data_IF_779468219024
#
_entry.id   IF_779468219024
#
_cell.length_a   1.000
_cell.length_b   1.000
_cell.length_c   1.000
_cell.angle_alpha   90.00
_cell.angle_beta   90.00
_cell.angle_gamma   90.00
#
_symmetry.space_group_name_H-M   'P 1'
#
loop_
_entity.id
_entity.type
_entity.pdbx_description
1 polymer ?
#
# COMPACT_ATOMS: atom_id res chain seq x y z
N UNK A 1 -23.22 -12.25 14.91
CA UNK A 1 -22.46 -11.60 14.00
C UNK A 1 -21.24 -12.04 12.95
N UNK A 2 -20.43 -12.45 14.32
CA UNK A 2 -18.55 -12.88 14.12
C UNK A 2 -18.87 -14.16 13.64
N UNK A 3 -19.54 -15.10 13.49
CA UNK A 3 -19.80 -16.33 12.74
C UNK A 3 -20.18 -15.28 11.07
N UNK A 4 -20.97 -14.76 10.74
CA UNK A 4 -21.13 -14.65 9.39
C UNK A 4 -19.80 -13.97 9.03
N UNK A 5 -19.27 -12.70 9.73
CA UNK A 5 -17.99 -11.88 9.32
C UNK A 5 -16.94 -13.19 9.01
N UNK A 6 -16.56 -14.25 9.69
CA UNK A 6 -15.63 -15.13 9.35
C UNK A 6 -15.96 -16.03 8.33
N UNK A 7 -17.32 -16.57 8.03
CA UNK A 7 -17.74 -17.44 6.61
C UNK A 7 -18.00 -16.32 5.27
N UNK A 8 -17.57 -15.10 5.91
CA UNK A 8 -17.51 -13.98 4.23
C UNK A 8 -15.79 -14.17 3.78
N UNK A 9 -15.47 -13.41 5.09
CA UNK A 9 -13.67 -13.77 4.68
C UNK A 9 -13.14 -14.96 4.82
N UNK A 10 -13.53 -15.73 4.72
CA UNK A 10 -13.48 -17.67 4.41
C UNK A 10 -13.80 -17.86 3.10
N UNK A 11 -14.84 -17.48 2.30
CA UNK A 11 -15.39 -17.72 1.08
C UNK A 11 -14.61 -16.38 0.65
N UNK A 12 -14.57 -15.56 0.55
CA UNK A 12 -13.55 -14.36 0.27
C UNK A 12 -12.20 -14.48 -0.13
N UNK A 13 -11.37 -15.37 0.66
CA UNK A 13 -10.08 -16.29 0.52
C UNK A 13 -10.47 -16.99 -0.48
N UNK A 14 -11.42 -18.08 -0.54
CA UNK A 14 -11.57 -19.58 -1.91
C UNK A 14 -11.35 -18.45 -2.93
N UNK A 15 -12.15 -17.61 -3.09
CA UNK A 15 -12.40 -16.66 -4.31
C UNK A 15 -11.46 -16.12 -5.35
N UNK A 16 -9.99 -15.69 -4.23
CA UNK A 16 -9.16 -15.44 -4.97
C UNK A 16 -7.98 -16.24 -5.14
N UNK A 17 -8.18 -17.98 -5.30
CA UNK A 17 -7.27 -19.16 -5.68
C UNK A 17 -7.30 -20.31 -4.72
N UNK A 18 -6.70 -20.94 -5.42
CA UNK A 18 -6.69 -22.62 -4.81
C UNK A 18 -5.40 -22.65 -4.38
N UNK A 19 -4.61 -21.52 -3.52
CA UNK A 19 -3.78 -21.65 -2.72
C UNK A 19 -4.13 -21.54 -1.23
N UNK A 20 -3.90 -22.37 -0.50
CA UNK A 20 -3.80 -22.19 0.96
C UNK A 20 -3.75 -20.72 1.84
N UNK A 21 -2.62 -20.25 1.26
CA UNK A 21 -2.15 -18.49 1.35
C UNK A 21 -3.61 -17.92 1.46
N UNK A 22 -4.28 -17.65 0.43
CA UNK A 22 -5.56 -17.05 0.52
C UNK A 22 -6.52 -17.37 1.41
N UNK A 23 -6.83 -18.33 1.37
CA UNK A 23 -7.65 -19.26 2.85
C UNK A 23 -6.65 -18.48 4.26
N UNK A 24 -5.40 -18.30 4.47
CA UNK A 24 -5.29 -18.27 5.81
C UNK A 24 -5.47 -16.32 6.02
N UNK A 25 -5.13 -15.95 4.48
CA UNK A 25 -5.30 -14.76 4.58
C UNK A 25 -6.48 -14.09 5.16
N UNK A 26 -8.14 -14.93 4.27
CA UNK A 26 -8.87 -14.17 4.59
C UNK A 26 -9.76 -14.73 6.18
N UNK A 27 -9.04 -16.27 6.61
CA UNK A 27 -9.34 -15.81 7.96
C UNK A 27 -8.39 -15.54 8.72
N UNK A 28 -7.41 -14.35 8.71
CA UNK A 28 -6.45 -13.87 9.61
C UNK A 28 -7.34 -11.93 9.26
N UNK A 29 -8.02 -12.31 8.08
CA UNK A 29 -8.56 -10.77 7.74
C UNK A 29 -10.25 -10.80 8.67
N UNK A 30 -10.85 -11.97 8.71
CA UNK A 30 -11.81 -12.50 9.72
C UNK A 30 -12.14 -12.26 10.85
N UNK A 31 -10.57 -12.53 11.16
CA UNK A 31 -10.53 -12.67 12.70
C UNK A 31 -9.80 -11.36 13.61
N UNK A 32 -9.30 -10.57 12.97
CA UNK A 32 -9.11 -9.32 12.38
C UNK A 32 -10.20 -8.41 12.82
N UNK A 33 -11.01 -8.31 11.94
CA UNK A 33 -12.60 -7.46 11.91
C UNK A 33 -13.34 -8.21 13.43
N UNK A 34 -13.00 -10.06 13.87
CA UNK A 34 -13.84 -9.57 15.01
C UNK A 34 -12.87 -9.02 16.27
N UNK A 35 -12.14 -9.30 16.70
CA UNK A 35 -11.05 -8.64 17.29
C UNK A 35 -11.57 -6.82 17.50
N UNK A 36 -10.97 -6.48 16.48
CA UNK A 36 -11.40 -5.31 16.39
C UNK A 36 -13.35 -4.38 16.69
N UNK A 37 -13.78 -5.47 16.45
CA UNK A 37 -15.14 -5.24 17.12
C UNK A 37 -15.51 -5.55 18.42
N UNK A 38 -14.67 -6.28 18.96
CA UNK A 38 -14.69 -6.86 20.54
C UNK A 38 -13.80 -5.97 21.05
N UNK A 39 -12.73 -5.32 20.76
CA UNK A 39 -12.04 -4.11 21.64
C UNK A 39 -12.14 -2.82 20.91
N UNK A 40 -13.29 -2.76 20.27
CA UNK A 40 -13.50 -1.26 19.84
C UNK A 40 -13.89 -0.11 20.91
N UNK A 41 -13.95 -0.04 22.25
CA UNK A 41 -14.03 0.70 23.08
C UNK A 41 -12.70 0.41 23.68
N UNK A 42 -12.09 -0.21 23.79
CA UNK A 42 -10.61 -0.06 23.98
C UNK A 42 -9.61 0.63 23.21
N UNK A 43 -9.56 -0.16 21.60
CA UNK A 43 -9.18 0.92 20.48
C UNK A 43 -9.13 2.36 20.21
N UNK A 44 -10.37 2.89 20.60
CA UNK A 44 -11.35 4.16 20.25
C UNK A 44 -10.19 5.37 21.61
N UNK A 45 -9.63 4.86 22.67
CA UNK A 45 -9.07 5.24 23.77
C UNK A 45 -7.60 5.35 23.12
N UNK A 46 -7.14 4.91 21.73
CA UNK A 46 -5.54 5.04 21.46
C UNK A 46 -5.74 6.56 20.54
N UNK A 47 -5.00 7.22 20.39
CA UNK A 47 -4.91 8.18 19.22
C UNK A 47 -5.23 7.71 18.17
N UNK A 48 -5.70 8.90 17.33
CA UNK A 48 -5.88 8.31 15.66
C UNK A 48 -4.66 7.68 14.55
N UNK A 49 -3.84 8.59 15.26
CA UNK A 49 -2.45 8.62 14.38
C UNK A 49 -1.81 6.93 14.39
N UNK A 50 -1.56 6.22 15.89
CA UNK A 50 -1.57 5.59 16.11
C UNK A 50 -2.64 3.70 15.64
N UNK A 51 -3.75 3.95 15.89
CA UNK A 51 -4.63 3.22 15.60
C UNK A 51 -4.39 3.34 13.66
N UNK A 52 -3.82 3.95 12.85
CA UNK A 52 -4.07 4.32 11.74
C UNK A 52 -2.85 3.27 11.27
N UNK A 53 -1.46 3.53 11.79
CA UNK A 53 -0.07 2.51 12.25
C UNK A 53 -0.55 1.43 12.00
N UNK A 54 -1.49 1.33 13.46
CA UNK A 54 -1.01 -0.35 13.62
C UNK A 54 -2.22 -0.99 12.64
N UNK A 55 -3.19 -0.71 12.11
CA UNK A 55 -3.99 -0.93 11.13
C UNK A 55 -3.58 -1.37 9.49
N UNK A 56 -3.12 -0.03 9.23
CA UNK A 56 -1.66 -0.55 8.03
C UNK A 56 -0.97 -1.48 8.12
N UNK A 57 -0.26 -1.61 9.23
CA UNK A 57 1.07 -2.40 9.56
C UNK A 57 0.16 -3.61 9.59
N UNK A 58 -0.33 -4.30 10.25
CA UNK A 58 -1.39 -5.33 10.29
C UNK A 58 -2.05 -5.48 8.84
N UNK A 59 -2.42 -4.89 8.22
CA UNK A 59 -2.84 -4.99 6.79
C UNK A 59 -1.88 -5.22 5.99
N UNK A 60 -0.64 -4.74 5.84
CA UNK A 60 0.14 -4.74 5.10
C UNK A 60 1.01 -6.49 5.51
N UNK A 61 1.09 -7.10 6.22
CA UNK A 61 1.71 -7.95 7.16
C UNK A 61 0.50 -9.49 6.63
N UNK A 62 -1.03 -9.03 6.40
CA UNK A 62 -1.91 -10.04 5.76
C UNK A 62 -1.54 -10.12 4.54
N UNK A 63 -1.09 -8.57 3.93
CA UNK A 63 -0.77 -8.88 2.12
C UNK A 63 0.59 -9.69 2.19
N UNK A 64 1.13 -10.45 2.80
CA UNK A 64 2.12 -10.91 2.72
C UNK A 64 1.70 -12.64 2.25
N UNK A 65 0.97 -12.94 2.80
CA UNK A 65 0.12 -14.04 2.76
C UNK A 65 -1.02 -13.90 1.63
N UNK A 66 -1.83 -12.88 1.00
CA UNK A 66 -1.72 -13.04 -0.33
C UNK A 66 -0.88 -13.08 -1.53
N UNK A 67 0.40 -12.53 -1.24
CA UNK A 67 1.18 -11.96 -2.44
C UNK A 67 2.41 -13.51 -2.68
N UNK A 68 2.36 -14.31 -1.48
CA UNK A 68 3.20 -15.57 -1.44
C UNK A 68 2.70 -16.28 -2.24
N UNK A 69 4.03 -17.23 -2.72
CA UNK A 69 3.45 -18.61 -3.46
C UNK A 69 3.04 -20.07 -2.55
N UNK A 70 3.67 -19.67 -1.66
CA UNK A 70 3.42 -20.48 -0.35
C UNK A 70 3.29 -20.01 1.05
N UNK A 71 2.85 -20.94 1.98
CA UNK A 71 3.27 -20.35 3.52
C UNK A 71 4.58 -20.46 3.67
N UNK A 72 5.06 -21.62 3.63
CA UNK A 72 6.76 -21.31 3.92
C UNK A 72 7.31 -19.43 3.78
N UNK A 73 7.20 -19.72 2.10
CA UNK A 73 7.86 -17.76 2.00
C UNK A 73 7.07 -16.55 2.19
N UNK A 74 5.78 -16.94 2.97
CA UNK A 74 5.03 -15.66 3.46
C UNK A 74 5.85 -15.56 4.93
N UNK A 75 5.79 -17.01 5.87
CA UNK A 75 6.63 -17.30 7.04
C UNK A 75 8.22 -16.46 6.92
N UNK A 76 8.76 -16.90 6.08
CA UNK A 76 10.17 -16.47 5.67
C UNK A 76 10.22 -14.90 5.73
N UNK A 77 9.33 -13.97 5.16
CA UNK A 77 9.41 -12.69 4.91
C UNK A 77 8.68 -12.14 5.93
N UNK A 78 7.84 -12.61 6.65
CA UNK A 78 7.50 -12.11 7.99
C UNK A 78 8.56 -12.47 8.88
N UNK A 79 9.12 -13.57 9.21
CA UNK A 79 10.79 -13.60 10.07
C UNK A 79 11.74 -12.30 9.23
N UNK A 80 11.91 -12.04 8.02
CA UNK A 80 12.92 -11.05 8.46
C UNK A 80 12.68 -9.75 8.81
N UNK A 81 10.95 -9.06 8.13
CA UNK A 81 10.76 -8.12 8.71
C UNK A 81 10.74 -7.97 10.25
N UNK A 82 10.61 -9.10 11.04
CA UNK A 82 10.28 -9.16 12.28
C UNK A 82 12.23 -8.79 13.07
N UNK A 83 12.85 -9.49 12.35
CA UNK A 83 14.58 -9.34 13.03
C UNK A 83 15.03 -8.26 12.01
N UNK A 84 14.22 -7.21 11.13
CA UNK A 84 15.06 -5.89 10.54
C UNK A 84 16.08 -6.32 10.01
N UNK A 85 15.95 -7.21 9.09
CA UNK A 85 17.38 -8.09 8.65
C UNK A 85 17.05 -7.81 7.10
N UNK A 86 17.08 -6.79 6.61
CA UNK A 86 16.63 -6.17 5.47
C UNK A 86 18.02 -6.30 4.50
N UNK A 87 18.17 -7.44 3.14
CA UNK A 87 19.17 -7.27 2.42
C UNK A 87 18.67 -5.98 1.44
N UNK A 88 20.12 -5.45 0.87
CA UNK A 88 20.26 -4.09 -0.09
C UNK A 88 19.35 -4.72 -0.96
N UNK A 89 18.71 -3.29 -1.79
CA UNK A 89 18.08 -3.02 -3.28
C UNK A 89 18.24 -3.58 -3.68
N UNK A 90 17.71 -4.79 -4.54
CA UNK A 90 18.13 -5.78 -5.70
C UNK A 90 18.56 -4.46 -6.77
N UNK A 91 19.23 -4.43 -7.83
CA UNK A 91 20.14 -3.50 -8.49
C UNK A 91 18.77 -3.19 -9.87
N UNK A 92 18.23 -4.13 -10.08
CA UNK A 92 17.36 -3.71 -10.85
C UNK A 92 16.10 -3.02 -10.35
N UNK A 93 15.39 -2.89 -9.17
CA UNK A 93 14.79 -1.98 -8.43
C UNK A 93 15.03 -0.67 -8.59
N UNK A 94 16.55 -0.97 -8.00
CA UNK A 94 16.84 0.67 -8.17
C UNK A 94 17.33 1.28 -9.42
N UNK A 95 17.77 0.31 -10.13
CA UNK A 95 17.47 1.38 -11.64
C UNK A 95 15.67 1.71 -11.48
N UNK A 96 14.87 1.12 -11.93
CA UNK A 96 13.21 1.64 -11.73
C UNK A 96 13.54 3.25 -11.41
N UNK A 97 13.98 3.46 -9.97
CA UNK A 97 14.00 4.53 -9.47
C UNK A 97 15.02 5.56 -9.86
N UNK A 98 15.49 5.24 -10.64
CA UNK A 98 17.22 6.46 -11.27
C UNK A 98 16.14 6.61 -12.37
N UNK A 99 15.39 7.82 -12.50
CA UNK A 99 14.76 8.65 -13.80
C UNK A 99 15.97 9.37 -14.19
N UNK A 100 16.16 9.53 -15.74
CA UNK A 100 17.49 10.32 -16.35
C UNK A 100 16.99 11.58 -16.28
N UNK A 101 15.66 12.17 -16.50
CA UNK A 101 15.16 13.45 -15.96
C UNK A 101 15.52 14.38 -14.90
N UNK A 102 15.70 13.49 -14.04
CA UNK A 102 16.17 13.91 -12.48
C UNK A 102 17.20 14.56 -12.12
N UNK A 103 18.08 13.18 -12.56
CA UNK A 103 20.26 13.78 -12.98
C UNK A 103 19.84 14.93 -14.00
N UNK A 104 19.36 15.04 -14.76
CA UNK A 104 19.79 16.28 -15.61
C UNK A 104 19.23 17.59 -14.95
N UNK A 105 18.10 17.26 -14.23
CA UNK A 105 17.34 18.91 -13.68
C UNK A 105 18.67 18.71 -12.38
N UNK A 106 18.96 17.85 -11.75
CA UNK A 106 19.94 18.09 -10.57
C UNK A 106 21.61 18.81 -11.20
N UNK A 107 21.92 17.76 -12.32
CA UNK A 107 22.95 18.72 -12.82
C UNK A 107 22.77 20.23 -13.50
N UNK A 108 21.69 20.28 -13.90
CA UNK A 108 21.58 21.32 -14.52
C UNK A 108 21.50 22.63 -13.38
N UNK A 109 21.34 22.39 -11.59
CA UNK A 109 20.85 23.22 -10.83
C UNK A 109 22.09 23.18 -10.39
N UNK A 110 23.17 22.54 -10.67
CA UNK A 110 24.50 22.32 -9.64
C UNK A 110 24.23 22.01 -8.67
N UNK A 111 23.36 21.05 -8.87
CA UNK A 111 23.28 19.84 -7.21
C UNK A 111 23.46 18.24 -7.57
N UNK A 112 24.37 18.00 -8.58
CA UNK A 112 25.01 17.14 -9.01
C UNK A 112 25.53 16.02 -8.01
N UNK A 113 26.05 16.41 -6.47
CA UNK A 113 26.13 15.39 -5.59
C UNK A 113 25.01 14.56 -5.30
N UNK A 114 23.76 15.19 -5.35
CA UNK A 114 22.52 14.24 -5.28
C UNK A 114 22.08 12.97 -5.81
N UNK A 115 22.72 12.72 -6.85
CA UNK A 115 22.38 11.88 -7.32
C UNK A 115 22.68 10.42 -7.27
N UNK A 116 23.98 10.82 -6.07
CA UNK A 116 24.02 9.68 -5.36
C UNK A 116 23.24 9.07 -4.76
N UNK A 117 22.20 9.98 -3.80
CA UNK A 117 21.13 9.73 -3.01
C UNK A 117 19.94 9.77 -3.15
N UNK A 118 19.98 9.84 -5.15
CA UNK A 118 18.41 9.32 -5.30
C UNK A 118 17.31 8.18 -4.84
N UNK A 119 17.85 7.31 -4.32
CA UNK A 119 17.11 6.09 -3.77
C UNK A 119 16.62 6.79 -2.91
N UNK A 120 17.20 7.52 -1.69
CA UNK A 120 17.09 7.91 -0.13
C UNK A 120 16.06 9.02 -0.50
N UNK A 121 16.11 10.03 -1.30
CA UNK A 121 15.04 10.82 -1.71
C UNK A 121 13.35 10.57 -2.21
N UNK A 122 13.80 9.29 -2.48
CA UNK A 122 12.94 8.92 -3.17
C UNK A 122 11.70 8.54 -1.99
N UNK A 123 12.91 7.75 -1.38
CA UNK A 123 12.13 7.06 0.28
C UNK A 123 11.34 8.21 1.18
N UNK A 124 12.49 8.86 1.38
CA UNK A 124 11.89 10.10 2.00
C UNK A 124 10.38 10.70 1.40
N UNK A 125 10.66 10.81 0.07
CA UNK A 125 8.82 11.57 -0.85
C UNK A 125 7.99 10.84 -0.23
N UNK A 126 8.15 9.15 -0.75
CA UNK A 126 7.38 8.08 -0.04
C UNK A 126 6.63 8.64 1.36
N UNK A 127 7.26 8.68 2.06
CA UNK A 127 7.13 8.61 3.84
C UNK A 127 6.74 9.90 3.93
N UNK A 128 6.84 11.46 2.88
CA UNK A 128 6.05 12.50 3.36
C UNK A 128 5.01 12.91 3.17
N UNK A 129 4.82 11.96 1.62
CA UNK A 129 3.43 11.41 0.82
C UNK A 129 2.61 10.92 2.24
N UNK A 130 3.08 9.74 2.75
CA UNK A 130 2.15 9.08 3.54
C UNK A 130 2.07 9.69 4.71
N UNK A 131 3.13 10.88 5.50
CA UNK A 131 2.80 11.71 6.28
C UNK A 131 1.35 12.80 6.07
N UNK A 132 1.58 13.06 4.94
CA UNK A 132 0.59 14.23 4.29
C UNK A 132 -0.43 13.59 4.23
N UNK A 133 -0.84 12.08 3.51
CA UNK A 133 -1.92 11.62 3.38
C UNK A 133 -2.75 11.22 4.84
N UNK A 134 -1.83 10.82 6.13
CA UNK A 134 -2.15 10.91 7.39
C UNK A 134 -2.61 11.77 8.31
N UNK A 135 -2.59 13.31 7.62
CA UNK A 135 -3.14 14.43 8.09
C UNK A 135 -4.80 14.54 7.21
N UNK A 136 -4.71 14.58 6.15
CA UNK A 136 -6.29 14.41 5.77
C UNK A 136 -7.25 13.71 6.24
N UNK A 137 -8.75 14.23 6.22
CA UNK A 137 -9.48 14.05 6.79
C UNK A 137 -10.09 12.56 6.41
N UNK A 138 -10.55 11.74 7.12
CA UNK A 138 -11.47 10.69 6.61
C UNK A 138 -12.11 11.46 5.76
N UNK A 139 -12.03 10.40 4.47
CA UNK A 139 -12.96 10.60 3.20
C UNK A 139 -14.50 11.39 3.80
N UNK A 140 -14.63 9.71 4.81
CA UNK A 140 -16.29 9.77 5.24
C UNK A 140 -16.64 11.34 5.74
N UNK A 141 -16.14 11.55 6.64
CA UNK A 141 -15.94 13.18 7.07
C UNK A 141 -15.96 14.60 6.14
N UNK A 142 -15.10 14.67 5.19
CA UNK A 142 -14.90 14.95 4.03
C UNK A 142 -15.80 15.32 3.32
N UNK A 143 -16.65 13.75 2.82
CA UNK A 143 -18.07 13.47 1.87
C UNK A 143 -19.01 14.46 2.50
N UNK A 144 -19.10 13.98 4.05
CA UNK A 144 -19.99 14.70 4.61
C UNK A 144 -20.33 15.96 4.89
N UNK A 145 -19.22 16.51 5.11
CA UNK A 145 -19.14 17.98 5.33
C UNK A 145 -19.13 18.92 3.91
N UNK A 146 -18.74 18.29 3.10
CA UNK A 146 -18.34 18.95 1.81
C UNK A 146 -19.10 18.15 0.12
N UNK A 147 -20.31 17.07 0.74
CA UNK A 147 -20.94 16.74 -0.53
C UNK A 147 -22.07 17.32 -1.12
N UNK A 148 -21.94 18.47 -1.27
CA UNK A 148 -22.53 19.93 -2.16
C UNK A 148 -21.39 20.65 -3.09
N UNK A 149 -20.10 20.58 -2.35
CA UNK A 149 -19.29 21.68 -3.01
C UNK A 149 -18.29 20.82 -3.44
N UNK A 150 -18.65 19.89 -4.19
CA UNK A 150 -17.53 18.71 -4.97
C UNK A 150 -17.42 19.27 -7.11
N UNK A 151 -17.48 21.09 -6.63
CA UNK A 151 -16.92 21.69 -8.09
C UNK A 151 -15.83 22.42 -8.18
N UNK A 152 -14.90 21.43 -7.14
CA UNK A 152 -13.71 21.89 -7.18
C UNK A 152 -12.71 21.36 -8.74
N UNK A 153 -13.26 22.24 -9.67
CA UNK A 153 -12.67 21.77 -11.05
C UNK A 153 -10.93 21.88 -10.83
N UNK A 154 -10.01 22.66 -10.26
CA UNK A 154 -9.01 22.65 -9.69
C UNK A 154 -8.31 21.26 -9.63
N UNK A 155 -8.73 20.01 -9.37
CA UNK A 155 -8.07 19.04 -9.50
C UNK A 155 -8.68 18.20 -10.63
N UNK A 156 -9.81 18.37 -11.33
CA UNK A 156 -10.42 17.71 -12.52
C UNK A 156 -9.39 17.44 -13.57
N UNK A 157 -8.68 18.81 -14.21
CA UNK A 157 -7.40 18.86 -14.95
C UNK A 157 -6.20 17.83 -14.36
N UNK A 158 -5.79 17.89 -13.04
CA UNK A 158 -5.14 17.21 -13.28
C UNK A 158 -5.06 15.73 -13.27
N UNK A 159 -6.28 15.13 -12.81
CA UNK A 159 -6.50 13.85 -12.74
C UNK A 159 -6.99 13.44 -14.00
N UNK A 160 -7.52 14.34 -14.85
CA UNK A 160 -7.53 14.32 -16.63
C UNK A 160 -5.72 13.54 -17.10
N UNK A 161 -5.03 14.64 -16.58
CA UNK A 161 -3.89 14.55 -16.81
C UNK A 161 -2.83 13.29 -16.48
N UNK A 162 -3.16 13.24 -15.23
CA UNK A 162 -2.58 11.76 -14.52
C UNK A 162 -3.50 10.66 -15.41
N UNK A 163 -4.34 10.45 -15.51
CA UNK A 163 -5.16 9.63 -16.47
C UNK A 163 -4.59 9.18 -17.76
N UNK A 164 -4.94 10.34 -18.17
CA UNK A 164 -3.92 10.34 -19.55
C UNK A 164 -2.37 10.07 -19.55
N UNK A 165 -1.57 10.47 -19.20
CA UNK A 165 -0.04 10.08 -18.60
C UNK A 165 -0.39 8.42 -18.29
N UNK A 166 -1.14 8.13 -17.24
CA UNK A 166 -1.24 6.46 -17.18
C UNK A 166 -1.69 5.69 -18.80
N UNK A 167 -3.07 6.28 -19.61
CA UNK A 167 -3.08 5.92 -20.48
C UNK A 167 -2.09 5.89 -21.60
N UNK A 168 -0.82 6.53 -21.52
CA UNK A 168 -0.20 6.62 -22.65
C UNK A 168 1.47 5.76 -22.54
N UNK A 169 1.44 5.08 -21.44
CA UNK A 169 2.55 4.06 -20.11
C UNK A 169 1.83 3.11 -20.31
N UNK A 170 0.35 2.73 -20.14
CA UNK A 170 0.16 1.51 -20.10
C UNK A 170 0.20 0.16 -21.29
N UNK A 171 1.28 0.84 -22.36
CA UNK A 171 1.63 -0.55 -23.53
C UNK A 171 3.26 -0.82 -23.19
N UNK A 172 3.77 -0.75 -21.74
CA UNK A 172 4.89 -1.06 -21.37
C UNK A 172 4.72 -2.02 -20.26
N UNK A 173 3.18 -2.03 -19.81
CA UNK A 173 2.90 -2.95 -18.47
C UNK A 173 1.64 -3.66 -18.86
N UNK A 174 1.65 -4.47 -20.28
CA UNK A 174 0.43 -5.41 -20.65
C UNK A 174 0.62 -6.96 -20.41
N UNK A 175 1.41 -7.29 -19.84
CA UNK A 175 1.51 -8.78 -19.26
C UNK A 175 0.93 -8.76 -17.81
N UNK A 176 -0.44 -9.12 -17.80
CA UNK A 176 -1.50 -9.04 -17.04
C UNK A 176 -1.66 -10.89 -16.97
N UNK A 177 -1.23 -10.95 -15.51
CA UNK A 177 -1.27 -11.88 -14.35
C UNK A 177 -2.40 -12.84 -15.16
N UNK A 178 -2.63 -13.22 -15.87
CA UNK A 178 -3.22 -14.75 -16.71
C UNK A 178 -2.29 -15.45 -17.28
N UNK A 179 -1.07 -14.76 -16.92
CA UNK A 179 -0.03 -15.94 -17.96
C UNK A 179 0.96 -16.72 -16.83
N UNK A 180 0.44 -16.71 -15.34
CA UNK A 180 1.34 -17.30 -14.55
C UNK A 180 0.38 -18.62 -13.43
N UNK A 181 -0.40 -19.08 -14.94
CA UNK A 181 -0.87 -20.39 -14.36
C UNK A 181 -0.55 -21.75 -15.13
#
# INVERSE_FOLDING_TARGET
MYTNTMIVFFISGFWHGANYTFIIWGLIHGTILCMNKLLNEKFNRITPALRWIITFGIVMLCWVFFRSNNINDAIFIIKKIMVCDFQPLDVSLTNLIHFPEINMLLSFIGLSKMIEHTELMFVIAILLIFLYVMIEKNIILEVKENFIKFKKYRFVFLYCFMGFWSLLNMNEVVTFIYEMF
#
